data_IF_439382231522
#
_entry.id   IF_439382231522
#
_cell.length_a   1.000
_cell.length_b   1.000
_cell.length_c   1.000
_cell.angle_alpha   90.00
_cell.angle_beta   90.00
_cell.angle_gamma   90.00
#
_symmetry.space_group_name_H-M   'P 1'
#
loop_
_entity.id
_entity.type
_entity.pdbx_description
1 polymer ?
#
# COMPACT_ATOMS: atom_id res chain seq x y z
N UNK A 1 4.60 9.07 -28.48
CA UNK A 1 5.68 8.11 -28.31
C UNK A 1 5.96 7.79 -27.06
N UNK A 2 6.26 6.31 -26.91
CA UNK A 2 7.13 5.72 -25.60
C UNK A 2 8.14 6.43 -25.27
N UNK A 3 8.00 6.40 -23.94
CA UNK A 3 9.28 7.14 -23.07
C UNK A 3 10.59 6.40 -22.86
N UNK A 4 11.80 6.20 -22.99
CA UNK A 4 12.54 5.45 -22.34
C UNK A 4 13.40 5.77 -21.03
N UNK A 5 12.87 5.53 -19.86
CA UNK A 5 13.19 6.07 -18.37
C UNK A 5 14.80 5.01 -18.29
N UNK A 6 15.60 5.01 -17.56
CA UNK A 6 16.38 4.45 -16.55
C UNK A 6 16.51 4.79 -15.22
N UNK A 7 15.42 3.83 -14.80
CA UNK A 7 15.28 4.02 -12.99
C UNK A 7 16.38 3.10 -12.10
N UNK A 8 16.93 3.84 -11.47
CA UNK A 8 18.31 3.46 -10.57
C UNK A 8 17.56 2.20 -9.07
N UNK A 9 16.35 2.41 -8.74
CA UNK A 9 16.10 1.74 -7.02
C UNK A 9 14.76 1.22 -7.30
N UNK A 10 14.07 0.75 -6.54
CA UNK A 10 12.69 0.23 -6.18
C UNK A 10 12.02 0.23 -5.28
N UNK A 11 10.69 0.53 -4.85
CA UNK A 11 10.41 0.54 -3.67
C UNK A 11 10.01 -1.07 -3.00
N UNK A 12 10.85 -1.94 -2.79
CA UNK A 12 11.49 -2.74 -1.94
C UNK A 12 12.37 -3.19 -1.45
N UNK A 13 12.64 -3.64 -0.30
CA UNK A 13 13.07 -3.82 0.59
C UNK A 13 13.24 -5.47 1.62
N UNK A 14 14.27 -5.31 1.26
CA UNK A 14 14.81 -7.08 1.89
C UNK A 14 15.19 -6.78 3.25
N UNK A 15 14.27 -7.70 4.26
CA UNK A 15 14.55 -8.64 5.17
C UNK A 15 15.46 -9.37 5.33
N UNK A 16 16.55 -9.25 5.86
CA UNK A 16 17.51 -10.78 6.65
C UNK A 16 16.99 -11.37 6.86
N UNK A 17 15.94 -11.99 7.06
CA UNK A 17 15.14 -13.69 7.99
C UNK A 17 16.05 -13.82 7.24
N UNK A 18 15.94 -15.81 7.51
CA UNK A 18 15.62 -17.19 6.96
C UNK A 18 15.05 -17.93 6.76
N UNK A 19 14.01 -18.12 5.94
CA UNK A 19 14.34 -17.41 4.64
C UNK A 19 13.50 -15.66 4.74
N UNK A 20 14.45 -15.27 3.69
CA UNK A 20 14.69 -13.56 3.68
C UNK A 20 13.37 -13.22 2.85
N UNK A 21 12.18 -12.01 4.24
CA UNK A 21 11.22 -11.41 3.86
C UNK A 21 11.46 -10.22 3.27
N UNK A 22 9.91 -9.44 2.77
CA UNK A 22 10.40 -8.35 1.59
C UNK A 22 9.12 -7.27 2.44
N UNK A 23 9.37 -5.73 1.93
CA UNK A 23 8.60 -4.85 2.47
C UNK A 23 8.26 -4.31 0.79
N UNK A 24 7.63 -3.88 0.27
CA UNK A 24 6.98 -3.17 -0.90
C UNK A 24 6.05 -2.20 -0.85
N UNK A 25 6.27 -0.63 -1.46
CA UNK A 25 5.82 0.10 -1.41
C UNK A 25 4.65 0.57 -2.37
N UNK A 26 3.19 0.24 -2.28
CA UNK A 26 2.49 0.66 -2.54
C UNK A 26 2.19 2.10 -2.51
N UNK A 27 0.95 2.74 -4.00
CA UNK A 27 0.33 3.57 -3.74
C UNK A 27 -1.14 3.27 -4.20
N UNK A 28 -1.78 4.05 -4.13
CA UNK A 28 -3.47 3.38 -4.81
C UNK A 28 -3.19 3.81 -6.31
N UNK A 29 -2.79 3.15 -7.13
CA UNK A 29 -3.31 3.71 -8.54
C UNK A 29 -3.77 2.37 -8.99
N UNK A 30 -4.40 2.18 -10.58
CA UNK A 30 -4.56 0.89 -11.05
C UNK A 30 -3.86 0.08 -11.43
N UNK A 31 -3.46 -0.73 -10.89
CA UNK A 31 -3.03 -2.42 -11.30
C UNK A 31 -2.54 -2.36 -12.31
N UNK A 32 -3.19 -2.48 -13.72
CA UNK A 32 -3.34 -2.49 -15.10
C UNK A 32 -2.01 -1.37 -15.86
N UNK A 33 -2.41 -0.27 -15.07
CA UNK A 33 -1.08 1.14 -15.38
C UNK A 33 0.46 0.55 -15.31
N UNK A 34 0.86 0.16 -13.92
CA UNK A 34 1.98 -0.24 -13.02
C UNK A 34 2.30 -1.58 -13.05
N UNK A 35 1.66 -2.27 -12.53
CA UNK A 35 2.09 -4.03 -12.61
C UNK A 35 2.85 -4.30 -13.78
N UNK A 36 2.93 -4.05 -14.88
CA UNK A 36 3.68 -4.57 -16.36
C UNK A 36 4.63 -3.98 -15.72
N UNK A 37 4.94 -2.43 -15.62
CA UNK A 37 6.58 -1.68 -15.33
C UNK A 37 7.19 -2.03 -13.32
N UNK A 38 6.28 -2.53 -12.85
CA UNK A 38 7.12 -2.71 -11.50
C UNK A 38 8.15 -3.88 -11.58
N UNK A 39 9.34 -3.65 -11.40
CA UNK A 39 10.56 -4.37 -11.41
C UNK A 39 10.46 -6.11 -11.14
N UNK A 40 10.79 -6.63 -12.08
CA UNK A 40 11.15 -8.10 -12.28
C UNK A 40 11.42 -8.83 -10.76
N UNK A 41 12.20 -8.39 -10.21
CA UNK A 41 12.12 -8.25 -8.50
C UNK A 41 11.47 -8.05 -7.23
N UNK A 42 10.50 -7.35 -7.76
CA UNK A 42 9.27 -7.06 -6.79
C UNK A 42 8.46 -8.78 -7.03
N UNK A 43 8.16 -8.64 -8.43
CA UNK A 43 7.53 -9.96 -8.83
C UNK A 43 7.79 -11.23 -8.27
N UNK A 44 9.34 -11.50 -8.15
CA UNK A 44 10.10 -12.40 -7.71
C UNK A 44 9.91 -12.81 -6.42
N UNK A 45 9.95 -11.68 -5.68
CA UNK A 45 9.94 -11.43 -4.13
C UNK A 45 8.33 -12.07 -3.72
N UNK A 46 7.23 -11.24 -4.36
CA UNK A 46 6.05 -11.76 -4.57
C UNK A 46 5.97 -13.28 -4.67
N UNK A 47 6.01 -13.66 -5.43
CA UNK A 47 5.80 -14.84 -6.11
C UNK A 47 6.69 -15.75 -4.91
N UNK A 48 7.86 -15.80 -4.62
CA UNK A 48 8.21 -16.87 -3.89
C UNK A 48 7.83 -16.91 -2.28
N UNK A 49 6.98 -15.71 -1.91
CA UNK A 49 7.07 -16.05 -0.76
C UNK A 49 5.47 -16.62 0.03
N UNK A 50 5.91 -16.77 1.15
CA UNK A 50 4.78 -18.07 1.05
C UNK A 50 3.22 -17.63 2.29
N UNK A 51 3.58 -16.01 2.56
CA UNK A 51 2.54 -14.91 3.39
C UNK A 51 2.70 -13.74 2.69
N UNK A 52 1.70 -13.06 3.02
CA UNK A 52 1.30 -11.99 2.10
C UNK A 52 0.28 -10.85 3.58
N UNK A 53 0.27 -9.72 3.64
CA UNK A 53 -0.02 -8.81 4.57
C UNK A 53 0.19 -7.68 3.78
N UNK A 54 -1.08 -6.81 3.37
CA UNK A 54 -1.62 -5.80 3.41
C UNK A 54 -1.10 -4.55 4.59
N UNK A 55 -1.24 -3.57 4.11
CA UNK A 55 -1.27 -2.28 5.38
C UNK A 55 -2.80 -2.78 5.74
N UNK A 56 -3.66 -2.49 4.78
CA UNK A 56 -5.13 -2.73 5.25
C UNK A 56 -5.79 -3.92 3.82
N UNK A 57 -6.45 -5.31 4.65
CA UNK A 57 -6.71 -6.26 3.47
C UNK A 57 -8.36 -5.60 3.42
N UNK A 58 -8.49 -4.89 2.31
CA UNK A 58 -9.83 -4.71 1.69
C UNK A 58 -10.63 -5.93 1.29
N UNK A 59 -10.15 -6.78 1.10
CA UNK A 59 -11.25 -8.57 0.94
C UNK A 59 -11.25 -8.92 1.71
N UNK A 60 -11.18 -8.24 3.18
CA UNK A 60 -11.20 -9.20 4.43
C UNK A 60 -12.51 -9.09 5.27
N UNK A 61 -13.16 -9.95 4.83
CA UNK A 61 -15.12 -9.82 5.29
C UNK A 61 -14.81 -9.90 6.86
N UNK A 62 -13.72 -10.17 8.04
CA UNK A 62 -13.58 -9.49 9.23
C UNK A 62 -13.30 -7.71 9.13
N UNK A 63 -12.25 -7.77 8.19
CA UNK A 63 -11.98 -5.94 8.27
C UNK A 63 -13.47 -5.27 8.31
N UNK A 64 -13.97 -5.50 7.32
CA UNK A 64 -15.41 -4.60 6.95
C UNK A 64 -16.60 -5.25 7.82
N UNK A 65 -16.28 -6.16 8.34
CA UNK A 65 -17.45 -6.66 9.63
C UNK A 65 -16.86 -5.23 10.60
N UNK A 66 -15.83 -5.58 11.06
CA UNK A 66 -15.30 -4.91 12.24
C UNK A 66 -15.18 -3.06 12.07
N UNK A 67 -15.36 -3.19 10.81
CA UNK A 67 -15.00 -1.44 10.12
C UNK A 67 -16.48 -1.12 9.98
N UNK A 68 -17.71 -1.86 9.72
CA UNK A 68 -19.13 -1.40 9.94
C UNK A 68 -19.59 -1.05 11.26
N UNK A 69 -19.00 -2.02 11.75
CA UNK A 69 -19.83 -1.92 14.06
C UNK A 69 -19.38 -0.77 14.14
N UNK A 70 -17.24 -0.80 13.78
CA UNK A 70 -16.93 0.85 14.31
C UNK A 70 -17.85 1.86 13.79
N UNK A 71 -18.45 2.24 12.67
CA UNK A 71 -19.39 3.10 11.99
C UNK A 71 -20.68 3.52 12.64
N UNK A 72 -21.52 2.32 12.61
CA UNK A 72 -22.36 2.27 13.52
C UNK A 72 -22.50 2.59 15.13
N UNK A 73 -21.39 2.46 15.74
CA UNK A 73 -21.87 2.34 16.89
C UNK A 73 -21.10 4.07 17.41
N UNK A 74 -20.76 4.78 16.16
CA UNK A 74 -20.30 6.39 16.00
C UNK A 74 -21.39 6.83 15.74
N UNK A 75 -22.87 6.25 15.73
CA UNK A 75 -24.03 7.15 15.06
C UNK A 75 -23.69 7.80 13.56
N UNK A 76 -22.98 7.65 13.06
CA UNK A 76 -23.02 7.62 11.60
C UNK A 76 -23.88 7.36 10.45
N UNK A 77 -24.73 7.47 10.10
CA UNK A 77 -26.17 6.56 9.23
C UNK A 77 -25.07 5.90 7.87
N UNK A 78 -24.92 5.10 7.80
CA UNK A 78 -24.41 4.36 6.19
C UNK A 78 -25.12 3.98 5.33
N UNK A 79 -25.58 4.76 4.23
CA UNK A 79 -26.32 3.57 3.05
C UNK A 79 -25.66 2.81 2.72
N UNK A 80 -26.16 1.34 2.56
CA UNK A 80 -25.33 0.60 1.95
C UNK A 80 -25.38 0.51 0.55
N UNK A 81 -24.37 0.60 0.02
CA UNK A 81 -24.11 0.52 -1.59
C UNK A 81 -23.65 -1.16 -1.52
N UNK A 82 -24.49 -1.93 -2.06
CA UNK A 82 -23.77 -3.15 -2.69
C UNK A 82 -23.68 -3.11 -4.30
N UNK A 83 -22.20 -2.72 -4.63
CA UNK A 83 -21.48 -3.65 -6.28
C UNK A 83 -20.33 -3.72 -6.13
N UNK A 84 -19.69 -4.61 -6.65
CA UNK A 84 -18.96 -5.26 -6.15
C UNK A 84 -17.69 -5.16 -7.41
N UNK A 85 -17.35 -3.91 -8.18
CA UNK A 85 -17.14 -4.25 -9.61
C UNK A 85 -15.48 -3.24 -9.95
N UNK A 86 -15.22 -2.75 -8.89
CA UNK A 86 -13.72 -1.65 -9.19
C UNK A 86 -12.60 -2.24 -8.00
N UNK A 87 -13.11 -2.54 -7.08
CA UNK A 87 -11.69 -2.45 -5.79
C UNK A 87 -10.35 -3.61 -6.76
N UNK A 88 -11.07 -4.30 -7.27
CA UNK A 88 -9.84 -4.96 -8.18
C UNK A 88 -8.96 -4.80 -9.14
N UNK A 89 -8.78 -3.40 -9.43
CA UNK A 89 -8.37 -2.88 -10.10
C UNK A 89 -6.87 -1.71 -9.24
N UNK A 90 -7.41 -1.56 -7.90
CA UNK A 90 -5.90 -0.95 -7.14
C UNK A 90 -4.99 -1.65 -6.87
N UNK A 91 -4.03 -1.63 -7.30
CA UNK A 91 -2.65 -2.37 -6.86
C UNK A 91 -3.07 -2.90 -5.86
N UNK A 92 -2.74 -2.10 -4.22
CA UNK A 92 -2.97 -3.13 -2.81
C UNK A 92 -4.01 -4.07 -3.12
N UNK A 93 -5.48 -3.97 -3.26
CA UNK A 93 -6.25 -4.98 -3.57
C UNK A 93 -6.00 -5.83 -4.37
N UNK A 94 -5.82 -5.79 -5.40
CA UNK A 94 -5.30 -6.89 -6.65
C UNK A 94 -3.67 -7.47 -5.91
N UNK A 95 -2.84 -6.93 -5.19
CA UNK A 95 -2.10 -8.14 -5.06
C UNK A 95 -2.82 -8.88 -3.62
N UNK A 96 -3.53 -8.66 -2.80
CA UNK A 96 -4.26 -9.36 -1.58
C UNK A 96 -5.12 -10.38 -2.33
N UNK A 97 -5.92 -10.08 -3.79
CA UNK A 97 -6.81 -11.18 -4.73
C UNK A 97 -5.90 -12.11 -4.81
N UNK A 98 -4.80 -11.56 -5.64
CA UNK A 98 -3.53 -12.44 -6.33
C UNK A 98 -2.73 -12.93 -5.24
N UNK A 99 -2.93 -12.50 -4.29
CA UNK A 99 -2.09 -13.92 -3.16
C UNK A 99 -3.02 -14.79 -2.47
N UNK A 100 -4.39 -14.83 -2.65
CA UNK A 100 -4.85 -15.64 -2.02
C UNK A 100 -5.15 -16.48 -3.47
N UNK A 101 -5.19 -16.31 -5.05
CA UNK A 101 -5.43 -17.14 -5.80
C UNK A 101 -4.38 -17.94 -6.22
N UNK A 102 -2.99 -17.34 -5.51
CA UNK A 102 -1.28 -18.23 -5.64
C UNK A 102 -1.77 -18.94 -4.19
N UNK A 103 -2.67 -19.24 -3.06
CA UNK A 103 -2.64 -19.78 -2.00
C UNK A 103 -1.89 -19.51 -0.94
N UNK A 104 -1.44 -17.98 -0.87
CA UNK A 104 -0.74 -18.09 0.19
C UNK A 104 -1.38 -17.41 1.22
N UNK A 105 -0.65 -17.50 2.39
CA UNK A 105 -1.46 -16.74 3.76
C UNK A 105 -1.66 -15.19 3.58
N UNK A 106 -2.89 -14.94 3.68
CA UNK A 106 -3.15 -13.46 3.76
C UNK A 106 -3.64 -13.07 5.16
N UNK A 107 -2.80 -11.84 5.51
CA UNK A 107 -3.72 -11.27 6.50
C UNK A 107 -3.24 -9.65 6.32
N UNK A 108 -3.91 -8.78 7.72
CA UNK A 108 -3.31 -7.55 7.42
C UNK A 108 -2.54 -6.71 8.82
N UNK A 109 -1.78 -5.68 8.36
CA UNK A 109 -0.81 -5.40 9.74
C UNK A 109 -1.49 -4.17 9.91
N UNK A 110 -2.85 -3.88 9.70
CA UNK A 110 -3.76 -2.27 10.99
C UNK A 110 -5.16 -3.38 10.91
N UNK A 111 -5.58 -2.90 12.04
CA UNK A 111 -6.91 -3.24 11.83
C UNK A 111 -8.39 -2.17 11.89
N UNK A 112 -9.37 -2.44 11.45
CA UNK A 112 -10.51 -1.61 11.44
C UNK A 112 -10.91 -0.96 12.80
N UNK A 113 -10.48 -1.77 14.08
CA UNK A 113 -10.68 -1.02 15.22
C UNK A 113 -9.46 -0.07 16.24
N UNK A 114 -8.07 -0.32 15.05
CA UNK A 114 -6.88 0.85 15.38
C UNK A 114 -7.70 2.12 14.80
N UNK A 115 -8.28 2.07 13.56
CA UNK A 115 -8.47 3.46 13.11
C UNK A 115 -9.77 3.63 13.63
N UNK A 116 -10.84 3.25 14.18
CA UNK A 116 -11.77 3.50 15.06
C UNK A 116 -11.55 3.94 16.25
N UNK A 117 -10.38 3.48 16.98
CA UNK A 117 -10.08 3.96 18.69
C UNK A 117 -9.43 4.93 18.75
N UNK A 118 -8.04 4.84 18.06
CA UNK A 118 -7.20 5.85 18.46
C UNK A 118 -7.11 7.11 17.17
N UNK A 119 -7.81 7.13 15.96
CA UNK A 119 -7.13 8.30 15.07
C UNK A 119 -8.87 9.32 15.33
N UNK A 120 -10.11 8.73 16.27
CA UNK A 120 -11.32 9.60 16.31
C UNK A 120 -12.12 9.95 15.42
N UNK A 121 -12.01 9.24 14.57
CA UNK A 121 -12.55 9.81 12.84
C UNK A 121 -12.74 11.09 12.58
N UNK A 122 -12.07 12.32 12.58
CA UNK A 122 -12.11 13.63 12.28
C UNK A 122 -11.17 13.94 11.38
N UNK A 123 -10.01 12.92 11.32
CA UNK A 123 -9.22 13.60 9.88
C UNK A 123 -8.45 12.22 9.91
N UNK A 124 -8.60 11.71 8.70
CA UNK A 124 -8.09 12.28 7.32
C UNK A 124 -9.32 11.98 6.46
N UNK A 125 -10.34 12.36 6.24
CA UNK A 125 -11.19 12.44 5.07
C UNK A 125 -10.45 12.76 3.84
N UNK A 126 -9.68 13.10 3.43
CA UNK A 126 -9.03 13.25 2.17
C UNK A 126 -8.43 12.03 1.55
N UNK A 127 -7.58 10.82 2.25
CA UNK A 127 -7.17 9.88 1.77
C UNK A 127 -8.29 8.46 2.08
N UNK A 128 -9.09 8.32 2.61
CA UNK A 128 -10.47 7.45 2.61
C UNK A 128 -11.28 8.19 2.01
N UNK A 129 -11.77 9.15 2.00
CA UNK A 129 -12.39 10.11 0.29
C UNK A 129 -11.89 9.93 -0.84
N UNK A 130 -10.45 9.19 -0.82
CA UNK A 130 -10.15 9.25 -2.11
C UNK A 130 -10.63 7.32 -2.54
N UNK A 131 -10.67 6.99 -1.58
CA UNK A 131 -10.57 5.46 -1.52
C UNK A 131 -12.10 5.70 -1.74
N UNK A 132 -13.17 5.91 -0.75
CA UNK A 132 -14.81 6.18 -0.35
C UNK A 132 -15.41 7.06 -1.68
N UNK A 133 -14.82 8.05 -2.09
CA UNK A 133 -15.25 8.80 -3.29
C UNK A 133 -15.16 8.36 -4.73
N UNK A 134 -13.76 7.39 -5.05
CA UNK A 134 -13.63 6.47 -5.82
C UNK A 134 -15.13 5.73 -5.39
N UNK A 135 -14.82 4.76 -4.25
CA UNK A 135 -16.33 3.67 -3.94
C UNK A 135 -17.61 4.14 -4.59
N UNK A 136 -17.66 5.32 -4.31
CA UNK A 136 -18.83 6.07 -4.12
C UNK A 136 -19.34 6.42 -5.06
N UNK A 137 -18.46 7.13 -6.15
CA UNK A 137 -18.55 7.74 -7.56
C UNK A 137 -18.76 6.66 -8.20
N UNK A 138 -18.06 5.31 -8.11
CA UNK A 138 -18.21 3.94 -9.18
C UNK A 138 -19.71 3.17 -8.61
N UNK A 139 -20.15 3.44 -7.01
CA UNK A 139 -21.77 2.77 -6.97
C UNK A 139 -22.51 3.65 -7.71
N UNK A 140 -22.72 4.92 -7.87
CA UNK A 140 -23.88 5.86 -7.91
C UNK A 140 -24.25 5.55 -9.88
N UNK A 141 -22.81 5.95 -10.43
CA UNK A 141 -23.04 6.55 -11.87
C UNK A 141 -22.23 5.34 -12.75
N UNK A 142 -22.21 3.99 -12.28
CA UNK A 142 -22.03 2.92 -13.27
C UNK A 142 -21.01 3.29 -14.52
N UNK A 143 -19.81 2.86 -14.40
CA UNK A 143 -18.62 3.38 -15.55
C UNK A 143 -18.20 4.59 -15.02
N UNK A 144 -16.72 4.55 -15.04
CA UNK A 144 -15.83 5.25 -14.57
C UNK A 144 -14.48 4.77 -15.94
N UNK A 145 -14.54 5.96 -17.07
CA UNK A 145 -13.34 5.62 -18.05
C UNK A 145 -11.88 5.71 -17.17
N UNK A 146 -11.10 5.08 -18.07
CA UNK A 146 -9.62 5.31 -17.40
C UNK A 146 -9.13 6.58 -17.32
N UNK A 147 -9.87 7.22 -18.64
CA UNK A 147 -9.57 9.17 -18.31
C UNK A 147 -10.30 9.65 -17.42
N UNK A 148 -11.06 9.29 -16.25
CA UNK A 148 -11.83 10.29 -14.88
C UNK A 148 -10.26 9.81 -13.52
N UNK A 149 -9.79 8.53 -13.73
CA UNK A 149 -8.13 8.11 -13.00
C UNK A 149 -7.16 9.11 -13.38
N UNK A 150 -6.81 9.49 -14.57
CA UNK A 150 -6.33 10.26 -15.64
C UNK A 150 -6.23 11.32 -14.51
N UNK A 151 -7.42 12.20 -14.22
CA UNK A 151 -7.78 13.50 -13.79
C UNK A 151 -7.17 13.82 -12.39
N UNK A 152 -7.27 12.36 -11.47
CA UNK A 152 -6.85 12.35 -10.36
C UNK A 152 -5.68 12.31 -9.94
N UNK A 153 -4.67 11.46 -10.72
CA UNK A 153 -3.71 10.41 -10.52
C UNK A 153 -2.78 11.20 -12.00
N UNK A 154 -1.74 12.55 -11.72
CA UNK A 154 -1.08 13.16 -12.55
C UNK A 154 -0.06 11.91 -13.66
N UNK A 155 0.19 11.98 -14.69
CA UNK A 155 1.23 10.91 -15.41
C UNK A 155 2.11 10.79 -14.82
N UNK A 156 2.69 12.22 -14.20
CA UNK A 156 3.89 12.29 -13.67
C UNK A 156 4.49 11.73 -12.36
N UNK A 157 3.15 11.79 -11.71
CA UNK A 157 2.84 10.41 -10.15
C UNK A 157 2.95 9.21 -10.59
N UNK A 158 2.84 8.38 -11.47
CA UNK A 158 2.89 7.05 -12.60
C UNK A 158 4.48 7.29 -12.77
N UNK A 159 4.78 7.96 -13.06
CA UNK A 159 6.34 8.47 -14.06
C UNK A 159 7.36 8.68 -12.66
N UNK A 160 6.77 8.82 -11.29
CA UNK A 160 7.82 8.60 -10.30
C UNK A 160 7.67 7.40 -9.21
N UNK A 161 6.53 7.13 -9.18
CA UNK A 161 6.52 5.88 -8.64
C UNK A 161 6.72 4.46 -9.40
N UNK A 162 7.06 4.76 -10.69
CA UNK A 162 7.79 3.59 -11.74
C UNK A 162 8.94 3.58 -11.48
N UNK A 163 9.48 5.03 -11.54
CA UNK A 163 11.08 5.22 -11.47
C UNK A 163 11.60 5.11 -10.21
N UNK A 164 10.85 5.24 -9.08
CA UNK A 164 10.83 5.40 -7.73
C UNK A 164 11.91 6.48 -7.11
N UNK A 165 11.31 7.95 -8.04
CA UNK A 165 11.72 9.33 -7.68
C UNK A 165 10.81 10.01 -6.75
N UNK A 166 9.78 8.99 -6.64
CA UNK A 166 8.92 9.76 -5.33
C UNK A 166 9.38 10.34 -4.09
N UNK A 167 11.28 10.50 -4.44
CA UNK A 167 11.72 11.67 -3.36
C UNK A 167 11.93 12.82 -3.74
N UNK A 168 10.81 13.38 -3.36
CA UNK A 168 11.17 14.90 -2.63
C UNK A 168 9.72 15.92 -3.01
N UNK A 169 8.90 15.73 -3.94
CA UNK A 169 7.96 16.42 -4.39
C UNK A 169 6.78 15.90 -3.42
N UNK A 170 6.27 14.88 -3.55
CA UNK A 170 5.15 14.55 -2.95
C UNK A 170 4.78 14.24 -1.46
N UNK A 171 6.14 13.56 -1.26
CA UNK A 171 6.30 13.54 0.32
C UNK A 171 6.47 14.84 0.89
N UNK A 172 6.99 16.04 0.73
CA UNK A 172 7.18 17.20 0.94
C UNK A 172 5.74 17.75 1.60
N UNK A 173 5.06 17.54 0.55
CA UNK A 173 3.65 18.31 0.43
C UNK A 173 2.39 17.45 1.19
N UNK A 174 3.00 15.98 1.37
CA UNK A 174 2.22 14.80 1.98
C UNK A 174 2.54 14.96 3.83
N UNK A 175 4.04 15.60 4.12
CA UNK A 175 3.81 15.01 5.40
C UNK A 175 4.42 16.53 5.82
N UNK A 176 3.98 17.86 5.63
CA UNK A 176 4.63 19.17 5.56
C UNK A 176 3.73 19.77 7.24
N UNK A 177 2.64 18.95 7.51
CA UNK A 177 2.17 19.04 9.03
C UNK A 177 2.37 18.52 10.04
N UNK A 178 3.02 18.81 11.49
CA UNK A 178 3.42 18.64 12.46
C UNK A 178 2.82 17.43 13.04
N UNK A 179 1.27 17.47 12.69
CA UNK A 179 0.38 16.65 13.21
C UNK A 179 0.08 15.10 12.23
N UNK A 180 0.45 15.50 10.88
CA UNK A 180 0.33 14.24 10.30
C UNK A 180 1.62 13.36 9.54
N UNK A 181 2.47 13.66 10.46
CA UNK A 181 3.70 13.49 10.34
C UNK A 181 3.59 12.55 11.84
N UNK A 182 3.16 13.21 12.90
CA UNK A 182 3.08 12.38 14.15
C UNK A 182 1.72 11.20 14.31
N UNK A 183 1.06 11.33 13.21
CA UNK A 183 -0.10 10.31 13.51
C UNK A 183 0.34 9.17 12.21
N UNK A 184 1.38 9.33 11.35
CA UNK A 184 2.17 8.76 10.42
C UNK A 184 3.27 7.43 11.12
N UNK A 185 3.52 8.20 11.76
CA UNK A 185 4.86 7.54 12.93
C UNK A 185 4.28 7.03 14.17
N UNK A 186 3.27 6.87 14.51
CA UNK A 186 2.15 6.50 15.30
C UNK A 186 2.06 4.51 14.66
N UNK A 187 1.43 4.93 13.34
CA UNK A 187 1.11 4.29 12.64
C UNK A 187 2.05 3.21 11.84
N UNK A 188 2.95 3.61 12.05
CA UNK A 188 5.01 2.95 11.67
C UNK A 188 5.13 2.07 12.90
N UNK A 189 4.67 2.66 14.00
CA UNK A 189 5.35 1.94 15.21
C UNK A 189 4.48 0.73 15.60
N UNK A 190 3.06 0.78 15.10
CA UNK A 190 2.13 -0.50 14.93
C UNK A 190 2.48 -1.64 14.11
N UNK A 191 2.79 -1.23 13.29
CA UNK A 191 3.00 -1.58 11.65
C UNK A 191 4.34 -2.62 11.93
N UNK A 192 5.68 -1.93 12.68
CA UNK A 192 6.77 -2.44 12.56
C UNK A 192 6.66 -3.39 13.97
N UNK A 193 5.96 -2.96 15.44
CA UNK A 193 5.81 -4.51 16.32
C UNK A 193 4.79 -5.86 15.28
N UNK A 194 4.26 -5.54 14.70
CA UNK A 194 3.40 -6.71 13.82
C UNK A 194 3.83 -7.22 13.36
N UNK A 195 4.77 -6.73 12.16
CA UNK A 195 5.97 -7.09 11.36
C UNK A 195 6.92 -7.96 12.13
N UNK A 196 7.49 -7.73 13.29
CA UNK A 196 8.35 -7.55 14.11
C UNK A 196 7.95 -9.18 15.16
N UNK A 197 6.57 -9.51 15.61
CA UNK A 197 5.79 -10.35 16.32
C UNK A 197 5.66 -11.47 15.13
N UNK A 198 5.32 -10.88 13.65
CA UNK A 198 5.14 -12.26 12.98
C UNK A 198 6.34 -12.92 12.39
N UNK A 199 7.82 -12.11 12.24
CA UNK A 199 9.03 -12.55 12.02
C UNK A 199 9.65 -13.16 12.96
N UNK A 200 8.95 -13.18 14.00
CA UNK A 200 9.51 -13.54 15.67
C UNK A 200 8.75 -15.09 15.97
N UNK A 201 7.74 -15.64 15.35
CA UNK A 201 6.58 -16.78 15.52
C UNK A 201 6.44 -17.45 14.15
N UNK A 202 7.35 -17.85 13.64
CA UNK A 202 7.63 -18.30 12.50
C UNK A 202 9.08 -18.77 11.89
N UNK A 203 9.23 -20.45 12.43
CA UNK A 203 10.33 -20.91 11.86
C UNK A 203 10.13 -20.94 10.01
N UNK A 204 10.96 -20.60 9.10
CA UNK A 204 10.56 -21.34 7.80
C UNK A 204 9.84 -20.18 6.54
N UNK A 205 9.21 -19.33 7.66
CA UNK A 205 8.27 -18.79 6.36
C UNK A 205 8.77 -17.39 5.44
N UNK A 206 8.44 -17.23 4.52
CA UNK A 206 8.99 -15.93 3.95
C UNK A 206 7.73 -14.99 3.43
N UNK A 207 8.04 -13.81 3.97
CA UNK A 207 6.47 -12.65 4.04
C UNK A 207 6.86 -11.98 2.85
N UNK A 208 5.86 -11.27 1.99
CA UNK A 208 5.88 -10.28 1.40
C UNK A 208 4.78 -9.12 2.53
N UNK A 209 5.55 -8.14 2.69
CA UNK A 209 4.50 -7.22 3.31
C UNK A 209 4.18 -5.73 2.49
N UNK A 210 2.95 -5.37 1.89
CA UNK A 210 2.97 -4.48 1.15
C UNK A 210 2.20 -3.28 1.56
N UNK A 211 2.86 -2.08 2.07
CA UNK A 211 2.48 -1.31 2.57
C UNK A 211 2.73 0.24 1.72
N UNK A 212 1.82 1.61 2.29
CA UNK A 212 1.82 2.77 1.18
C UNK A 212 3.49 2.85 1.32
N UNK A 213 3.68 3.85 0.07
CA UNK A 213 5.11 4.17 -0.28
C UNK A 213 5.94 5.20 0.97
N UNK A 214 5.05 6.02 1.62
CA UNK A 214 5.10 6.93 2.63
C UNK A 214 5.65 6.41 3.58
N UNK A 215 5.29 5.17 4.03
CA UNK A 215 5.88 4.28 5.68
C UNK A 215 7.12 3.94 5.38
N UNK A 216 8.21 3.75 4.04
CA UNK A 216 9.53 3.59 3.75
C UNK A 216 10.14 4.45 3.63
N UNK A 217 9.58 5.47 3.47
CA UNK A 217 10.44 7.47 2.92
C UNK A 217 11.03 8.33 4.04
N UNK A 218 11.39 9.46 3.79
CA UNK A 218 11.46 10.34 4.98
C UNK A 218 12.71 10.44 5.56
N UNK A 219 13.00 11.12 6.68
CA UNK A 219 13.95 11.41 7.37
C UNK A 219 14.28 10.97 9.02
N UNK A 220 12.66 10.69 9.09
CA UNK A 220 12.60 10.39 10.52
C UNK A 220 11.75 9.12 10.90
N UNK A 221 11.60 8.45 12.26
CA UNK A 221 11.36 7.58 12.42
C UNK A 221 10.14 6.47 11.59
N UNK A 222 10.94 6.13 10.10
CA UNK A 222 9.66 5.74 9.18
C UNK A 222 9.75 4.39 9.95
N UNK A 223 8.81 3.46 8.76
CA UNK A 223 8.64 1.65 9.04
C UNK A 223 10.45 1.10 8.78
N UNK A 224 10.85 1.29 8.04
CA UNK A 224 12.40 0.96 7.79
C UNK A 224 13.04 1.51 9.16
N UNK A 225 12.93 2.48 9.66
CA UNK A 225 14.17 2.51 10.75
C UNK A 225 13.37 1.71 11.82
N UNK A 226 12.24 1.75 11.96
CA UNK A 226 12.08 1.18 13.62
C UNK A 226 12.12 -0.27 13.12
N UNK A 227 12.10 -0.86 12.06
CA UNK A 227 12.85 -3.10 11.63
C UNK A 227 13.74 -2.81 12.61
N UNK A 228 14.53 -1.35 11.98
CA UNK A 228 15.94 -1.74 12.10
C UNK A 228 16.38 -1.94 13.74
N UNK A 229 15.44 -0.64 14.21
CA UNK A 229 15.60 -0.64 16.13
C UNK A 229 14.96 -2.31 16.59
N UNK A 230 14.40 -3.12 16.06
CA UNK A 230 14.43 -4.61 16.61
C UNK A 230 15.55 -5.68 15.97
N UNK A 231 16.74 -5.22 15.45
CA UNK A 231 17.61 -5.84 15.65
C UNK A 231 17.65 -6.76 13.51
N UNK A 232 16.93 -5.96 12.88
CA UNK A 232 16.71 -6.45 11.62
C UNK A 232 17.58 -5.58 10.77
N UNK A 233 18.63 -6.78 10.45
CA UNK A 233 19.14 -5.88 8.53
C UNK A 233 18.31 -6.55 7.38
N UNK A 234 18.02 -4.90 6.99
CA UNK A 234 17.04 -4.16 5.76
C UNK A 234 17.44 -3.97 5.00
N UNK A 235 17.67 -4.19 3.32
CA UNK A 235 18.53 -3.41 2.32
C UNK A 235 17.31 -3.42 1.44
N UNK A 236 17.30 -1.84 0.86
CA UNK A 236 16.24 -1.77 -0.12
C UNK A 236 16.98 -2.22 -1.55
N UNK A 237 16.13 -3.07 -2.17
CA UNK A 237 16.07 -3.54 -3.58
C UNK A 237 16.67 -2.55 -4.46
N UNK A 238 17.73 -2.68 -5.32
CA UNK A 238 18.18 -1.42 -5.95
C UNK A 238 18.21 -2.30 -8.06
N UNK A 239 17.43 -1.85 -8.75
CA UNK A 239 17.11 -2.50 -10.26
C UNK A 239 17.96 -1.10 -11.19
N UNK A 240 18.70 -1.53 -12.02
CA UNK A 240 18.74 -0.71 -13.00
C UNK A 240 17.93 -1.34 -14.46
N UNK A 241 16.77 -0.28 -14.51
CA UNK A 241 15.72 -1.19 -15.81
C UNK A 241 15.81 -0.18 -16.93
N UNK A 242 15.72 -0.31 -18.17
CA UNK A 242 15.42 1.00 -19.33
C UNK A 242 13.74 0.39 -19.11
N UNK A 243 12.79 1.47 -19.01
CA UNK A 243 11.87 1.18 -19.20
C UNK A 243 11.16 1.60 -20.50
N UNK A 244 10.38 1.15 -21.02
CA UNK A 244 9.42 1.60 -22.59
C UNK A 244 8.18 1.75 -21.71
N UNK A 245 8.13 3.18 -21.57
CA UNK A 245 6.10 3.19 -21.08
C UNK A 245 5.77 3.39 -21.95
N UNK A 246 4.58 2.72 -22.02
CA UNK A 246 3.95 3.34 -23.02
C UNK A 246 3.28 5.20 -22.54
N UNK A 247 2.67 5.72 -23.87
CA UNK A 247 2.28 7.06 -23.56
C UNK A 247 1.17 6.96 -22.69
N UNK A 248 1.13 7.73 -21.90
CA UNK A 248 -0.51 7.96 -20.89
C UNK A 248 -1.24 8.62 -22.25
N UNK A 249 -2.00 8.35 -23.44
CA UNK A 249 -2.36 9.02 -24.03
C UNK A 249 -3.91 9.47 -23.45
#
# INVERSE_FOLDING_TARGET
MPFNQTCSSTLLWRIETSPPSYIFGTIHIPYNLVWPYVPKEVRKAFMSSTHYYAEIDAKSYVFWDDFLLCIVNQSKRIERSTDSVIQDEILDVYLSVEARRLNKTVGSLESAEYHCKKEGWRHNLTTWIIILDYIKNTMINGTFSIDDIKHQINESTIKDYICNEIDSKYIKTLLETNDEMQHMEQRDEQISRHIHRLLNNSNNNRYFFAVGAAHMLGKRQNLIVRLKKFGYKITRICTYQKRIMKEFG
#
